data_IF_986457121395
#
_entry.id   IF_986457121395
#
_cell.length_a   1.000
_cell.length_b   1.000
_cell.length_c   1.000
_cell.angle_alpha   90.00
_cell.angle_beta   90.00
_cell.angle_gamma   90.00
#
_symmetry.space_group_name_H-M   'P 1'
#
loop_
_entity.id
_entity.type
_entity.pdbx_description
1 polymer ?
#
# COMPACT_ATOMS: atom_id res chain seq x y z
N UNK A 1 -2.23 -18.38 12.79
CA UNK A 1 -1.34 -18.89 12.79
C UNK A 1 -0.82 -18.84 11.88
N UNK A 2 0.15 -17.61 12.43
CA UNK A 2 1.34 -16.31 12.67
C UNK A 2 1.80 -16.17 11.21
N UNK A 3 1.45 -15.14 10.55
CA UNK A 3 2.08 -14.24 9.63
C UNK A 3 3.18 -13.36 10.00
N UNK A 4 4.39 -14.04 9.83
CA UNK A 4 5.73 -13.04 10.14
C UNK A 4 5.94 -12.30 9.09
N UNK A 5 5.56 -11.11 9.23
CA UNK A 5 6.18 -10.03 8.62
C UNK A 5 7.32 -9.50 9.01
N UNK A 6 8.29 -10.22 8.34
CA UNK A 6 10.00 -10.02 8.63
C UNK A 6 10.38 -8.31 8.26
N UNK A 7 9.89 -6.97 8.65
CA UNK A 7 10.52 -5.69 8.69
C UNK A 7 11.74 -5.73 8.14
N UNK A 8 12.25 -5.56 7.72
CA UNK A 8 13.98 -5.20 7.23
C UNK A 8 13.80 -3.73 8.53
N UNK A 9 15.03 -4.31 9.19
CA UNK A 9 15.09 -3.51 9.83
C UNK A 9 16.81 -2.71 8.94
N UNK A 10 16.59 -1.11 9.16
CA UNK A 10 17.21 -0.57 8.49
C UNK A 10 18.81 -0.18 9.33
N UNK A 11 19.46 -0.98 9.61
CA UNK A 11 20.92 -1.00 10.15
C UNK A 11 21.57 0.32 10.25
N UNK A 12 21.30 1.12 9.77
CA UNK A 12 21.86 2.21 9.47
C UNK A 12 21.41 3.84 10.27
N UNK A 13 20.03 3.09 10.77
CA UNK A 13 19.58 3.84 11.66
C UNK A 13 20.13 4.08 13.50
N UNK A 14 20.50 3.07 13.39
CA UNK A 14 21.00 2.18 14.76
C UNK A 14 22.52 2.98 15.04
N UNK A 15 23.41 2.81 13.89
CA UNK A 15 24.53 3.77 14.53
C UNK A 15 24.41 4.83 15.03
N UNK A 16 23.56 5.82 15.12
CA UNK A 16 23.59 7.24 15.11
C UNK A 16 22.77 7.66 16.98
N UNK A 17 22.75 7.33 17.43
CA UNK A 17 22.20 6.66 18.87
C UNK A 17 23.21 6.16 19.55
N UNK A 18 23.94 5.30 19.00
CA UNK A 18 25.15 4.44 20.65
C UNK A 18 26.37 5.17 20.49
N UNK A 19 26.86 6.56 19.84
CA UNK A 19 27.58 7.61 19.70
C UNK A 19 27.35 8.90 21.15
N UNK A 20 26.83 8.45 22.15
CA UNK A 20 26.16 9.74 22.64
C UNK A 20 26.19 9.18 24.30
N UNK A 21 26.71 7.88 24.35
CA UNK A 21 26.56 7.22 25.87
C UNK A 21 28.32 6.81 26.80
N UNK A 22 29.56 7.81 26.36
CA UNK A 22 30.14 7.29 26.53
C UNK A 22 31.19 8.39 27.63
N UNK A 23 30.58 9.18 28.78
CA UNK A 23 30.96 9.75 29.47
C UNK A 23 30.29 9.52 30.77
N UNK A 24 30.39 8.71 31.59
CA UNK A 24 29.46 9.06 33.17
C UNK A 24 30.20 7.73 33.95
N UNK A 25 30.59 8.23 34.83
CA UNK A 25 31.78 7.97 35.55
C UNK A 25 31.43 6.63 36.81
N UNK A 26 32.03 5.63 37.02
CA UNK A 26 31.99 4.16 38.20
C UNK A 26 31.29 4.55 39.34
N UNK A 27 29.84 4.52 39.26
CA UNK A 27 30.02 4.31 40.93
C UNK A 27 28.38 3.81 40.85
N UNK A 28 28.40 2.79 41.40
CA UNK A 28 26.66 1.89 41.90
C UNK A 28 25.85 1.10 40.30
N UNK A 29 26.36 -0.15 40.49
CA UNK A 29 25.35 -1.13 40.12
C UNK A 29 24.16 -1.57 40.85
N UNK A 30 23.45 -0.36 40.50
CA UNK A 30 20.98 -0.65 40.98
C UNK A 30 20.65 -1.31 39.60
N UNK A 31 20.31 -2.82 39.58
CA UNK A 31 19.65 -3.34 39.14
C UNK A 31 18.17 -2.06 38.35
N UNK A 32 18.12 -1.81 37.37
CA UNK A 32 17.11 -0.98 36.70
C UNK A 32 16.98 -1.58 35.61
N UNK A 33 16.61 -2.70 35.12
CA UNK A 33 16.67 -3.25 33.64
C UNK A 33 15.45 -2.45 33.30
N UNK A 34 15.74 -1.13 32.96
CA UNK A 34 14.81 -0.13 31.76
C UNK A 34 14.22 -1.04 30.68
N UNK A 35 13.52 -2.42 30.48
CA UNK A 35 13.04 -2.54 29.43
C UNK A 35 12.13 -1.19 28.88
N UNK A 36 13.22 -0.84 28.21
CA UNK A 36 12.80 -0.20 26.87
C UNK A 36 12.21 -0.91 25.41
N UNK A 37 10.76 -1.39 25.66
CA UNK A 37 10.50 -1.89 24.47
C UNK A 37 10.73 -0.54 23.46
N UNK A 38 11.32 -0.74 22.57
CA UNK A 38 11.35 -0.40 21.46
C UNK A 38 9.89 -0.53 21.10
N UNK A 39 8.69 0.28 21.17
CA UNK A 39 7.61 -0.20 20.39
C UNK A 39 8.16 0.26 18.74
N UNK A 40 8.40 -0.50 17.94
CA UNK A 40 8.81 -0.28 16.59
C UNK A 40 7.11 -0.61 15.74
N UNK A 41 6.98 0.49 15.79
CA UNK A 41 5.44 0.75 15.57
C UNK A 41 6.23 0.79 13.54
N UNK A 42 5.58 -0.04 13.30
CA UNK A 42 5.58 -0.19 11.68
C UNK A 42 4.89 1.20 10.80
N UNK A 43 5.41 1.70 10.32
CA UNK A 43 4.89 3.14 9.91
C UNK A 43 4.40 2.46 8.44
N UNK A 44 3.29 3.15 8.68
CA UNK A 44 2.09 2.06 6.83
C UNK A 44 3.05 3.85 6.18
N UNK A 45 4.03 3.32 5.31
CA UNK A 45 4.82 4.09 4.05
C UNK A 45 3.16 5.04 3.41
N UNK A 46 2.65 5.86 3.53
CA UNK A 46 1.82 6.41 2.25
C UNK A 46 2.58 7.09 1.53
N UNK A 47 2.62 7.28 0.49
CA UNK A 47 2.69 7.86 -0.88
C UNK A 47 2.23 8.65 -1.39
N UNK A 48 1.58 9.94 -0.84
CA UNK A 48 1.24 11.13 -1.72
C UNK A 48 1.87 11.47 -3.21
N UNK A 49 1.18 11.63 -4.16
CA UNK A 49 1.24 12.17 -5.42
C UNK A 49 0.40 13.51 -4.99
N UNK A 50 1.20 14.28 -6.20
CA UNK A 50 0.40 15.61 -6.15
C UNK A 50 -0.56 16.03 -7.38
N UNK A 51 -0.63 14.68 -7.83
CA UNK A 51 -2.48 14.33 -9.05
C UNK A 51 -3.09 14.16 -7.72
N UNK A 52 -3.02 13.86 -6.47
CA UNK A 52 -4.01 13.38 -5.68
C UNK A 52 -4.67 11.96 -5.49
N UNK A 53 -3.65 10.77 -6.13
CA UNK A 53 -3.06 9.84 -5.92
C UNK A 53 -2.52 9.52 -4.55
N UNK A 54 -3.01 8.69 -3.51
CA UNK A 54 -2.01 8.52 -2.63
C UNK A 54 -2.36 6.98 -2.19
N UNK A 55 -1.08 6.25 -2.32
CA UNK A 55 -0.62 4.76 -2.38
C UNK A 55 -0.33 4.30 -1.20
N UNK A 56 -1.12 3.15 -0.68
CA UNK A 56 -0.50 2.74 0.84
C UNK A 56 -0.37 0.96 0.42
N UNK A 57 0.91 1.05 0.41
CA UNK A 57 1.60 -0.90 0.16
C UNK A 57 1.26 -1.19 1.86
N UNK A 58 0.17 -1.79 1.63
CA UNK A 58 -0.73 -3.23 2.73
C UNK A 58 0.37 -4.50 3.29
N UNK A 59 0.50 -4.79 1.90
CA UNK A 59 1.89 -6.34 1.87
C UNK A 59 2.69 -6.32 0.79
N UNK A 60 3.99 -6.23 1.14
CA UNK A 60 4.55 -6.15 -0.02
C UNK A 60 5.07 -7.34 -0.92
N UNK A 61 4.57 -7.54 -2.33
CA UNK A 61 4.77 -9.39 -2.53
C UNK A 61 6.12 -9.14 -2.98
N UNK A 62 6.43 -10.55 -2.85
CA UNK A 62 8.08 -11.06 -3.96
C UNK A 62 7.81 -11.40 -4.88
N UNK A 63 7.02 -11.39 -5.28
CA UNK A 63 6.98 -12.30 -7.02
C UNK A 63 8.07 -10.84 -7.86
N UNK A 64 7.26 -11.42 -9.32
CA UNK A 64 7.55 -10.29 -10.08
C UNK A 64 6.75 -9.06 -9.89
N UNK A 65 7.40 -7.83 -10.43
CA UNK A 65 7.28 -6.09 -10.40
C UNK A 65 6.08 -6.00 -11.52
N UNK A 66 5.11 -5.09 -11.58
CA UNK A 66 4.26 -4.61 -12.70
C UNK A 66 4.60 -3.62 -13.30
N UNK A 67 4.83 -3.53 -13.93
CA UNK A 67 6.21 -2.15 -15.09
C UNK A 67 4.91 -2.23 -15.95
N UNK A 68 4.96 -1.03 -16.66
CA UNK A 68 4.12 -0.29 -17.57
C UNK A 68 4.30 -0.87 -18.40
N UNK A 69 2.94 -1.59 -19.16
CA UNK A 69 2.59 -2.40 -20.29
C UNK A 69 2.80 -3.78 -19.86
N UNK A 70 3.07 -4.40 -18.55
CA UNK A 70 2.90 -5.46 -18.10
C UNK A 70 1.45 -5.91 -18.45
N UNK A 71 1.11 -7.01 -19.07
CA UNK A 71 -0.71 -7.40 -18.45
C UNK A 71 -0.46 -8.11 -17.04
N UNK A 72 -1.32 -7.75 -16.16
CA UNK A 72 -1.78 -7.79 -15.01
C UNK A 72 -3.36 -8.37 -14.78
N UNK A 73 -3.02 -9.50 -13.60
CA UNK A 73 -4.42 -10.28 -13.40
C UNK A 73 -4.05 -9.47 -11.85
N UNK A 74 -5.49 -8.66 -11.33
CA UNK A 74 -5.69 -8.72 -9.97
C UNK A 74 -7.53 -9.07 -9.13
N UNK A 75 -7.04 -9.05 -8.34
CA UNK A 75 -8.40 -9.19 -7.07
C UNK A 75 -8.25 -7.50 -6.51
N UNK A 76 -9.56 -7.14 -6.63
CA UNK A 76 -10.11 -5.55 -6.18
C UNK A 76 -11.24 -5.63 -5.58
N UNK A 77 -11.44 -4.56 -4.59
CA UNK A 77 -12.53 -3.51 -3.93
C UNK A 77 -12.47 -2.89 -4.26
N UNK A 78 -13.39 -1.78 -4.66
CA UNK A 78 -13.56 -0.09 -4.59
C UNK A 78 -14.68 -0.11 -3.77
N UNK A 79 -14.41 1.06 -3.15
CA UNK A 79 -15.38 1.81 -2.07
C UNK A 79 -15.40 3.68 -2.35
N UNK A 80 -16.67 4.06 -2.23
CA UNK A 80 -16.52 5.05 -1.52
C UNK A 80 -16.39 5.75 -0.35
N UNK A 81 -16.23 6.80 -0.06
CA UNK A 81 -15.44 6.99 1.17
C UNK A 81 -16.37 6.89 2.48
N UNK A 82 -17.71 6.67 2.22
CA UNK A 82 -18.63 6.13 3.23
C UNK A 82 -18.43 4.79 3.39
N UNK A 83 -17.72 4.44 2.83
CA UNK A 83 -17.23 2.56 2.52
C UNK A 83 -18.54 1.89 1.97
N UNK A 84 -19.15 2.58 1.31
CA UNK A 84 -19.92 1.65 0.28
C UNK A 84 -19.20 1.49 -0.93
N UNK A 85 -19.75 -0.03 -1.13
CA UNK A 85 -19.39 -0.63 -1.96
C UNK A 85 -19.61 -0.88 -2.80
N UNK A 86 -18.79 0.16 -4.02
CA UNK A 86 -19.70 -0.06 -5.48
C UNK A 86 -19.25 -1.23 -6.60
N UNK A 87 -18.01 -1.73 -6.40
CA UNK A 87 -17.56 -3.03 -7.20
C UNK A 87 -16.71 -3.58 -6.67
N UNK A 88 -16.41 -5.10 -6.83
CA UNK A 88 -15.81 -5.83 -6.18
C UNK A 88 -15.39 -7.33 -7.46
N UNK A 89 -14.00 -7.91 -7.57
CA UNK A 89 -14.18 -9.20 -8.19
C UNK A 89 -14.43 -10.40 -7.46
N UNK A 90 -14.05 -10.09 -6.14
CA UNK A 90 -14.33 -11.32 -5.40
C UNK A 90 -15.71 -11.26 -4.86
N UNK A 91 -16.57 -11.28 -5.60
CA UNK A 91 -17.98 -11.84 -5.66
C UNK A 91 -18.18 -12.84 -6.07
N UNK A 92 -19.14 -14.03 -5.61
CA UNK A 92 -19.34 -15.03 -6.45
C UNK A 92 -19.60 -15.39 -7.46
N UNK A 93 -18.53 -15.96 -8.55
CA UNK A 93 -18.77 -15.99 -10.35
C UNK A 93 -18.49 -14.76 -10.54
N UNK A 94 -17.35 -13.88 -10.06
CA UNK A 94 -16.18 -13.37 -10.67
C UNK A 94 -14.99 -13.79 -10.46
N UNK A 95 -14.64 -13.20 -11.89
CA UNK A 95 -13.00 -13.75 -12.05
C UNK A 95 -12.24 -12.67 -11.77
N UNK A 96 -10.65 -12.99 -11.53
CA UNK A 96 -10.34 -11.62 -11.55
C UNK A 96 -9.83 -10.99 -12.61
N UNK A 97 -9.77 -9.71 -12.59
CA UNK A 97 -9.46 -9.22 -13.33
C UNK A 97 -8.19 -8.76 -14.23
N UNK A 98 -8.18 -8.68 -15.24
CA UNK A 98 -6.58 -8.92 -16.68
C UNK A 98 -6.97 -7.66 -17.38
N UNK A 99 -6.26 -7.24 -17.49
CA UNK A 99 -5.40 -5.81 -18.14
C UNK A 99 -3.86 -5.20 -19.05
N UNK A 100 -4.14 -4.80 -19.50
CA UNK A 100 -2.59 -4.00 -19.57
C UNK A 100 -2.43 -2.53 -19.03
N UNK A 101 -1.35 -2.49 -18.27
CA UNK A 101 -1.00 -1.37 -17.82
C UNK A 101 -0.46 -0.20 -18.05
N UNK A 102 -1.14 0.76 -17.80
CA UNK A 102 -0.16 2.27 -18.44
C UNK A 102 -0.68 2.43 -20.48
N UNK A 103 -1.84 2.19 -20.71
CA UNK A 103 -2.89 2.23 -22.06
C UNK A 103 -3.68 2.57 -21.67
N UNK A 104 -4.47 3.14 -20.55
CA UNK A 104 -5.94 4.04 -20.42
C UNK A 104 -7.23 2.75 -20.77
N UNK A 105 -6.62 1.51 -20.64
CA UNK A 105 -7.72 0.11 -20.06
C UNK A 105 -8.66 0.71 -19.02
N UNK A 106 -7.67 1.52 -17.71
CA UNK A 106 -8.88 1.42 -16.63
C UNK A 106 -8.95 2.83 -16.05
N UNK A 107 -9.09 3.42 -15.11
CA UNK A 107 -8.80 4.72 -14.82
C UNK A 107 -7.58 5.36 -14.49
N UNK A 108 -7.01 6.31 -14.54
CA UNK A 108 -5.41 7.12 -14.04
C UNK A 108 -5.05 6.55 -13.03
N UNK A 109 -5.61 6.30 -12.32
CA UNK A 109 -5.46 6.30 -10.57
C UNK A 109 -5.29 4.44 -10.77
N UNK A 110 -5.45 3.88 -11.19
CA UNK A 110 -5.09 1.97 -11.25
C UNK A 110 -3.52 2.46 -12.44
N UNK A 111 -3.81 2.87 -13.53
CA UNK A 111 -2.86 3.21 -14.22
C UNK A 111 -0.99 3.56 -13.73
N UNK A 112 -1.59 4.19 -13.12
CA UNK A 112 -0.55 5.22 -12.48
C UNK A 112 -0.42 3.99 -10.98
N UNK A 113 -1.41 3.73 -9.81
CA UNK A 113 -1.08 3.44 -8.64
C UNK A 113 -0.77 1.67 -8.48
N UNK A 114 -1.30 0.72 -9.71
CA UNK A 114 -0.46 0.03 -10.03
C UNK A 114 1.06 -0.52 -10.19
N UNK A 115 2.00 0.68 -11.14
CA UNK A 115 3.08 0.27 -11.55
C UNK A 115 3.76 0.03 -9.83
N UNK A 116 5.12 -0.78 -9.92
CA UNK A 116 5.68 -1.25 -9.17
C UNK A 116 5.70 -2.14 -7.97
N UNK A 117 4.03 -2.31 -8.04
CA UNK A 117 3.42 -3.40 -6.96
C UNK A 117 4.49 -4.91 -7.24
N UNK A 118 4.44 -5.73 -6.54
CA UNK A 118 5.01 -7.34 -7.05
C UNK A 118 3.79 -8.24 -7.09
N UNK A 119 3.80 -8.82 -7.56
CA UNK A 119 2.98 -10.59 -7.13
C UNK A 119 3.23 -10.70 -5.62
N UNK A 120 1.73 -11.03 -5.59
CA UNK A 120 1.42 -11.03 -4.14
C UNK A 120 1.14 -10.13 -3.12
N UNK A 121 1.67 -8.66 -3.59
CA UNK A 121 1.36 -7.82 -2.86
C UNK A 121 -0.18 -7.10 -2.40
N UNK A 122 -0.63 -6.53 -1.76
CA UNK A 122 -1.73 -5.90 -1.45
C UNK A 122 -1.48 -4.46 -1.28
N UNK A 123 -2.21 -3.60 -2.36
CA UNK A 123 -2.02 -2.26 -2.50
C UNK A 123 -3.80 -1.53 -2.07
N UNK A 124 -3.32 -0.41 -1.52
CA UNK A 124 -4.78 0.76 -1.13
C UNK A 124 -4.04 1.81 -2.06
N UNK A 125 -5.32 1.98 -2.76
CA UNK A 125 -5.07 3.46 -3.72
C UNK A 125 -6.16 4.69 -3.55
N UNK A 126 -6.31 5.59 -2.87
CA UNK A 126 -7.11 6.57 -2.91
C UNK A 126 -7.03 7.62 -3.80
N UNK A 127 -8.28 7.65 -4.29
CA UNK A 127 -7.77 7.82 -5.82
C UNK A 127 -9.14 9.15 -5.68
N UNK A 128 -7.90 10.40 -6.03
CA UNK A 128 -9.15 12.09 -6.36
C UNK A 128 -9.75 11.82 -8.01
N UNK A 129 -11.12 12.27 -7.86
CA UNK A 129 -11.90 12.33 -8.81
C UNK A 129 -11.46 12.65 -10.38
N UNK A 130 -10.55 13.59 -10.30
CA UNK A 130 -9.41 13.63 -11.28
C UNK A 130 -9.06 12.64 -12.41
N UNK A 131 -8.22 11.74 -11.11
CA UNK A 131 -7.75 10.28 -11.74
C UNK A 131 -8.63 8.99 -11.91
N UNK A 132 -10.16 9.25 -11.58
CA UNK A 132 -11.38 7.96 -11.35
C UNK A 132 -12.15 8.63 -12.70
N UNK A 133 -13.35 9.18 -12.11
CA UNK A 133 -14.84 8.90 -13.29
C UNK A 133 -14.95 11.05 -13.08
N UNK A 134 -14.48 11.28 -12.48
CA UNK A 134 -14.94 13.16 -12.65
C UNK A 134 -16.10 13.38 -12.34
N UNK A 135 -16.71 14.36 -12.75
CA UNK A 135 -17.73 14.28 -13.11
C UNK A 135 -18.88 13.96 -13.84
N UNK A 136 -18.54 12.45 -13.91
CA UNK A 136 -19.49 11.71 -14.70
C UNK A 136 -20.65 10.65 -13.47
N UNK A 137 -21.46 10.41 -13.57
CA UNK A 137 -22.76 9.87 -12.62
C UNK A 137 -22.33 8.48 -13.71
N UNK A 138 -22.05 7.47 -12.35
CA UNK A 138 -22.08 6.30 -12.54
C UNK A 138 -23.20 5.63 -12.06
N UNK A 139 -23.96 5.77 -11.56
CA UNK A 139 -24.94 5.38 -10.52
C UNK A 139 -24.59 5.21 -9.34
N UNK A 140 -23.99 4.09 -9.04
CA UNK A 140 -23.45 4.00 -7.46
C UNK A 140 -22.50 4.96 -6.87
N UNK A 141 -22.11 5.30 -7.97
CA UNK A 141 -20.34 6.44 -8.03
C UNK A 141 -21.64 7.94 -8.62
N UNK A 142 -21.27 8.68 -7.21
CA UNK A 142 -21.61 9.88 -7.46
C UNK A 142 -20.94 10.93 -8.52
N UNK A 143 -21.05 12.18 -9.03
CA UNK A 143 -19.99 12.48 -9.71
C UNK A 143 -19.26 13.45 -8.30
N UNK A 144 -17.55 13.61 -9.04
CA UNK A 144 -16.86 13.93 -8.09
C UNK A 144 -16.47 13.16 -6.55
N UNK A 145 -16.64 11.99 -7.21
CA UNK A 145 -16.35 11.03 -5.98
C UNK A 145 -14.79 10.51 -5.83
N UNK A 146 -14.31 10.80 -4.63
CA UNK A 146 -12.63 9.61 -4.31
C UNK A 146 -12.96 8.40 -4.35
N UNK A 147 -12.37 7.99 -4.90
CA UNK A 147 -12.12 6.22 -5.03
C UNK A 147 -10.89 5.36 -4.13
N UNK A 148 -11.50 4.36 -3.45
CA UNK A 148 -10.70 3.50 -2.78
C UNK A 148 -10.55 2.57 -3.04
N UNK A 149 -9.78 1.81 -3.49
CA UNK A 149 -9.48 0.47 -4.02
C UNK A 149 -8.81 -0.57 -3.02
N UNK A 150 -8.96 -1.17 -2.69
CA UNK A 150 -7.86 -2.78 -2.20
C UNK A 150 -7.72 -3.67 -3.40
N UNK A 151 -6.30 -3.47 -3.62
CA UNK A 151 -5.74 -4.50 -4.86
C UNK A 151 -4.90 -4.92 -4.56
N UNK A 152 -5.18 -6.66 -5.26
CA UNK A 152 -4.36 -7.38 -4.56
C UNK A 152 -3.58 -7.83 -6.19
N UNK A 153 -2.04 -8.20 -6.52
CA UNK A 153 -1.58 -8.24 -7.38
C UNK A 153 -1.45 -9.71 -7.57
N UNK A 154 -1.97 -10.80 -8.62
CA UNK A 154 -2.52 -12.45 -8.68
C UNK A 154 -0.87 -12.89 -9.31
N UNK A 155 -0.54 -11.51 -10.95
CA UNK A 155 0.38 -12.53 -12.03
C UNK A 155 0.57 -10.82 -12.68
N UNK A 156 1.68 -11.14 -13.46
CA UNK A 156 2.29 -10.63 -14.27
C UNK A 156 3.16 -10.83 -15.34
N UNK A 157 2.25 -10.47 -16.46
CA UNK A 157 3.55 -11.39 -17.96
C UNK A 157 3.16 -10.10 -18.43
#
# INVERSE_FOLDING_TARGET
MDSNSLCLIDLNSIKSHISYSNKMSKTKLSLLAVFVFAVIGCEKKEIIMDSGLVIEDLIIGVGTIAEKYSIVTVHYTGKLQDGTVFDSSQKIGQEPFRFTLGVGQVIDGWDQGIIGMKVGGHRKLKIHPKLGYGSQDKGVIPPNSTLIFKVELLEVE
#
